data_IF_625034974493
#
_entry.id   IF_625034974493
#
_cell.length_a   1.000
_cell.length_b   1.000
_cell.length_c   1.000
_cell.angle_alpha   90.00
_cell.angle_beta   90.00
_cell.angle_gamma   90.00
#
_symmetry.space_group_name_H-M   'P 1'
#
loop_
_entity.id
_entity.type
_entity.pdbx_description
1 polymer ?
#
# COMPACT_ATOMS: atom_id res chain seq x y z
N UNK A 1 -19.84 -23.50 -12.58
CA UNK A 1 -20.28 -23.07 -11.21
C UNK A 1 -20.53 -21.64 -11.19
N UNK A 2 -21.42 -21.01 -10.94
CA UNK A 2 -21.90 -19.78 -10.32
C UNK A 2 -20.30 -20.04 -9.74
N UNK A 3 -19.82 -18.58 -9.89
CA UNK A 3 -18.87 -17.88 -8.86
C UNK A 3 -19.54 -17.26 -7.24
N UNK A 4 -19.30 -18.22 -6.29
CA UNK A 4 -20.00 -17.88 -5.10
C UNK A 4 -19.45 -16.57 -4.62
N UNK A 5 -20.36 -15.18 -4.44
CA UNK A 5 -20.56 -14.17 -3.41
C UNK A 5 -21.43 -14.10 -2.33
N UNK A 6 -20.72 -14.05 -1.46
CA UNK A 6 -21.36 -13.72 -0.35
C UNK A 6 -22.44 -12.58 -0.38
N UNK A 7 -23.27 -12.44 0.21
CA UNK A 7 -24.36 -11.16 0.17
C UNK A 7 -23.86 -9.87 0.34
N UNK A 8 -22.63 -9.37 0.98
CA UNK A 8 -22.18 -8.27 0.84
C UNK A 8 -21.48 -7.72 0.05
N UNK A 9 -20.78 -8.99 -0.75
CA UNK A 9 -19.91 -8.48 -1.76
C UNK A 9 -20.63 -8.70 -3.04
N UNK A 10 -21.92 -9.50 -3.11
CA UNK A 10 -22.21 -9.47 -4.29
C UNK A 10 -23.44 -8.10 -4.40
N UNK A 11 -23.81 -7.24 -3.68
CA UNK A 11 -24.49 -6.45 -3.40
C UNK A 11 -23.09 -5.23 -3.98
N UNK A 12 -22.41 -5.11 -3.31
CA UNK A 12 -20.98 -3.93 -3.89
C UNK A 12 -20.68 -4.64 -5.17
N UNK A 13 -20.78 -5.51 -5.60
CA UNK A 13 -19.77 -6.18 -6.85
C UNK A 13 -21.22 -5.46 -8.42
N UNK A 14 -22.63 -5.50 -7.60
CA UNK A 14 -23.72 -5.33 -8.22
C UNK A 14 -23.64 -3.82 -8.47
N UNK A 15 -23.52 -3.23 -7.69
CA UNK A 15 -23.57 -1.42 -7.95
C UNK A 15 -22.24 -1.12 -8.45
N UNK A 16 -21.03 -1.41 -8.00
CA UNK A 16 -20.17 -1.36 -8.63
C UNK A 16 -19.92 -1.47 -10.21
N UNK A 17 -20.50 -2.48 -10.76
CA UNK A 17 -21.23 -2.64 -12.26
C UNK A 17 -22.05 -1.79 -12.91
N UNK A 18 -23.28 -0.78 -11.98
CA UNK A 18 -23.34 -0.04 -12.90
C UNK A 18 -22.76 1.08 -13.88
N UNK A 19 -21.42 1.77 -13.13
CA UNK A 19 -20.42 2.68 -13.93
C UNK A 19 -19.60 1.92 -14.97
N UNK A 20 -19.16 2.56 -15.95
CA UNK A 20 -17.52 2.19 -16.62
C UNK A 20 -16.40 1.98 -15.60
N UNK A 21 -16.27 1.01 -16.39
CA UNK A 21 -14.49 0.63 -16.07
C UNK A 21 -13.64 0.79 -15.56
N UNK A 22 -13.06 1.17 -13.92
CA UNK A 22 -12.24 2.30 -13.94
C UNK A 22 -10.82 2.28 -15.38
N UNK A 23 -10.84 1.53 -15.37
CA UNK A 23 -9.49 1.89 -16.94
C UNK A 23 -10.02 2.17 -17.97
N UNK A 24 -10.95 2.70 -18.19
CA UNK A 24 -10.91 3.27 -19.24
C UNK A 24 -11.75 5.02 -18.59
N UNK A 25 -11.15 5.27 -17.85
CA UNK A 25 -11.08 6.90 -17.18
C UNK A 25 -9.78 7.30 -17.48
N UNK A 26 -9.43 8.68 -17.31
CA UNK A 26 -8.16 8.66 -17.37
C UNK A 26 -7.51 8.72 -15.72
N UNK A 27 -6.34 8.39 -16.26
CA UNK A 27 -5.77 8.23 -14.80
C UNK A 27 -5.87 9.37 -13.69
N UNK A 28 -5.65 10.39 -13.81
CA UNK A 28 -6.54 11.88 -12.71
C UNK A 28 -8.29 11.54 -12.37
N UNK A 29 -8.88 11.24 -13.40
CA UNK A 29 -10.32 10.59 -13.12
C UNK A 29 -10.51 9.42 -11.97
N UNK A 30 -9.60 8.42 -12.59
CA UNK A 30 -9.87 7.26 -11.84
C UNK A 30 -9.14 7.82 -10.34
N UNK A 31 -8.04 7.68 -9.90
CA UNK A 31 -7.80 8.52 -9.02
C UNK A 31 -8.64 9.05 -7.93
N UNK A 32 -9.24 10.17 -8.54
CA UNK A 32 -10.76 10.69 -7.96
C UNK A 32 -11.56 9.74 -7.58
N UNK A 33 -12.15 8.87 -8.46
CA UNK A 33 -13.37 8.09 -8.41
C UNK A 33 -12.88 7.10 -6.84
N UNK A 34 -11.66 6.79 -7.27
CA UNK A 34 -10.90 5.60 -6.09
C UNK A 34 -11.16 6.29 -4.72
N UNK A 35 -10.62 7.66 -4.72
CA UNK A 35 -10.63 8.78 -3.53
C UNK A 35 -12.42 8.74 -2.95
N UNK A 36 -13.02 8.96 -3.48
CA UNK A 36 -14.69 9.31 -3.47
C UNK A 36 -15.21 7.95 -3.18
N UNK A 37 -14.89 7.13 -3.44
CA UNK A 37 -15.68 5.49 -2.87
C UNK A 37 -15.05 4.87 -1.95
N UNK A 38 -13.64 5.44 -1.29
CA UNK A 38 -12.60 5.38 0.18
C UNK A 38 -12.48 6.17 1.20
N UNK A 39 -13.40 7.06 0.78
CA UNK A 39 -13.64 8.17 1.66
C UNK A 39 -13.92 7.94 2.88
N UNK A 40 -13.32 8.21 3.99
CA UNK A 40 -13.74 7.95 5.10
C UNK A 40 -12.99 9.07 6.29
N UNK A 41 -13.86 9.15 7.53
CA UNK A 41 -13.74 10.04 8.28
C UNK A 41 -12.27 9.28 9.32
N UNK A 42 -11.36 10.34 9.22
CA UNK A 42 -10.60 9.94 10.18
C UNK A 42 -10.45 10.16 11.84
N UNK A 43 -10.23 8.43 12.66
CA UNK A 43 -10.53 8.44 14.12
C UNK A 43 -9.81 9.08 15.05
N UNK A 44 -10.58 9.83 16.23
CA UNK A 44 -9.82 10.27 17.07
C UNK A 44 -8.78 9.52 17.80
N UNK A 45 -9.24 8.19 17.46
CA UNK A 45 -8.20 7.12 18.56
C UNK A 45 -6.14 6.76 17.45
N UNK A 46 -6.56 7.50 16.79
CA UNK A 46 -5.56 7.50 15.66
C UNK A 46 -4.51 8.88 15.64
N UNK A 47 -3.33 8.99 15.37
CA UNK A 47 -2.59 10.31 15.74
C UNK A 47 -1.66 9.74 14.00
N UNK A 48 -1.98 11.20 12.86
CA UNK A 48 -0.89 10.59 11.57
C UNK A 48 -0.38 12.10 11.29
N UNK A 49 1.13 11.88 11.34
CA UNK A 49 1.80 12.68 10.79
C UNK A 49 2.49 12.25 9.63
N UNK A 50 2.22 13.37 8.87
CA UNK A 50 3.16 13.76 7.39
C UNK A 50 4.41 14.13 7.44
N UNK A 51 5.31 13.68 7.10
CA UNK A 51 6.78 14.13 6.90
C UNK A 51 7.33 14.01 5.24
N UNK A 52 8.26 14.77 4.97
CA UNK A 52 9.11 14.48 3.90
C UNK A 52 10.00 13.88 4.13
N UNK A 53 10.49 12.63 3.40
CA UNK A 53 11.47 11.93 3.31
C UNK A 53 12.17 11.85 2.50
N UNK A 54 13.86 12.44 2.76
CA UNK A 54 14.29 12.82 1.36
C UNK A 54 14.86 11.46 0.72
N UNK A 55 14.95 11.36 -0.58
CA UNK A 55 15.30 9.78 -1.09
C UNK A 55 15.75 10.76 -2.48
N UNK A 56 17.40 10.01 -2.92
CA UNK A 56 18.01 10.41 -3.89
C UNK A 56 17.92 11.29 -4.41
N UNK A 57 17.38 12.96 -3.48
CA UNK A 57 17.42 14.12 -3.48
C UNK A 57 16.02 14.47 -4.06
N UNK A 58 14.84 13.64 -4.02
CA UNK A 58 13.39 14.08 -4.14
C UNK A 58 12.75 13.40 -2.96
N UNK A 59 11.81 14.64 -2.35
CA UNK A 59 11.32 14.13 -1.16
C UNK A 59 10.12 13.60 -0.85
N UNK A 60 10.45 12.27 -0.84
CA UNK A 60 8.93 11.58 -0.67
C UNK A 60 7.93 11.39 0.27
N UNK A 61 6.82 11.96 0.31
CA UNK A 61 5.85 12.10 1.01
C UNK A 61 5.00 11.06 2.05
N UNK A 62 5.78 11.00 3.51
CA UNK A 62 5.44 9.80 4.05
C UNK A 62 4.30 10.24 5.33
N UNK A 63 3.37 9.24 5.57
CA UNK A 63 2.47 9.59 6.51
C UNK A 63 2.75 8.21 7.62
N UNK A 64 2.75 8.97 8.84
CA UNK A 64 3.03 7.87 10.02
C UNK A 64 1.32 7.59 10.82
N UNK A 65 1.11 6.15 10.56
CA UNK A 65 -0.29 6.35 11.57
C UNK A 65 0.54 5.72 13.06
N UNK A 66 -0.24 6.09 14.21
CA UNK A 66 0.08 5.94 15.82
C UNK A 66 -1.38 5.66 16.65
N UNK A 67 -1.44 5.07 17.79
CA UNK A 67 -2.17 5.56 18.39
C UNK A 67 -1.62 7.07 18.89
N UNK A 68 -3.29 7.47 18.83
CA UNK A 68 -3.23 8.95 19.90
C UNK A 68 -2.71 8.78 20.91
N UNK A 69 -2.98 7.83 21.78
CA UNK A 69 -2.34 7.97 23.62
C UNK A 69 -1.35 7.11 23.63
N UNK A 70 -0.24 6.60 22.69
CA UNK A 70 1.01 5.44 22.35
C UNK A 70 1.84 6.64 23.28
N UNK A 71 2.27 5.64 24.46
CA UNK A 71 3.54 5.94 25.36
C UNK A 71 4.69 4.95 25.17
N UNK A 72 6.04 6.05 24.58
CA UNK A 72 7.06 5.07 24.58
C UNK A 72 6.97 4.65 23.39
N UNK A 73 8.19 3.97 22.80
CA UNK A 73 8.68 3.48 20.97
C UNK A 73 8.00 2.30 20.95
N UNK A 74 7.19 2.71 19.83
CA UNK A 74 6.47 1.33 19.16
C UNK A 74 7.09 1.14 18.06
N UNK A 75 6.29 -0.49 18.04
CA UNK A 75 7.16 -1.46 16.70
C UNK A 75 6.44 -0.95 15.50
N UNK A 76 7.71 -0.58 13.97
CA UNK A 76 7.23 -0.22 13.17
C UNK A 76 6.44 -1.66 12.34
N UNK A 77 5.44 -0.79 11.35
CA UNK A 77 5.15 -1.99 10.34
C UNK A 77 5.02 -0.61 8.97
N UNK A 78 6.01 -1.09 7.87
CA UNK A 78 6.08 -0.43 6.97
C UNK A 78 5.14 -0.82 5.97
N UNK A 79 4.37 -0.22 5.42
CA UNK A 79 2.70 -0.36 4.33
C UNK A 79 3.34 -0.03 3.18
N UNK A 80 3.23 -0.38 2.00
CA UNK A 80 3.25 -0.52 0.72
C UNK A 80 1.84 -0.67 -0.21
N UNK A 81 0.74 0.31 -0.57
CA UNK A 81 -0.49 0.43 -0.61
C UNK A 81 -0.76 -0.26 -2.12
N UNK A 82 -1.24 -0.48 -2.43
CA UNK A 82 -2.01 -1.04 -4.05
C UNK A 82 -2.46 -0.28 -4.79
N UNK A 83 -3.30 -0.37 -5.62
CA UNK A 83 -4.04 0.29 -6.38
C UNK A 83 -2.90 0.27 -8.65
N UNK A 84 -2.14 -0.38 -8.22
CA UNK A 84 -1.87 -0.53 -10.09
C UNK A 84 -0.67 0.11 -10.31
N UNK A 85 -0.27 0.70 -9.24
CA UNK A 85 1.08 1.58 -9.33
C UNK A 85 0.78 3.31 -10.00
N UNK A 86 -0.67 3.30 -10.06
CA UNK A 86 -1.26 4.48 -10.69
C UNK A 86 -1.88 5.21 -9.28
N UNK A 87 -2.60 4.47 -8.89
CA UNK A 87 -4.11 4.73 -7.78
C UNK A 87 -3.44 4.39 -6.60
N UNK A 88 -4.10 5.26 -5.58
CA UNK A 88 -3.86 4.50 -4.19
C UNK A 88 -2.91 5.83 -3.29
N UNK A 89 -3.69 6.46 -2.11
CA UNK A 89 -3.00 7.71 -1.48
C UNK A 89 -3.23 6.88 0.02
N UNK A 90 -2.70 7.83 0.96
CA UNK A 90 -3.07 8.07 2.30
C UNK A 90 -4.62 8.02 2.48
N UNK A 91 -4.88 8.54 2.02
CA UNK A 91 -6.70 8.59 2.29
C UNK A 91 -7.14 7.31 2.14
N UNK A 92 -7.39 6.95 0.57
CA UNK A 92 -7.80 6.08 0.29
C UNK A 92 -7.15 4.65 1.04
N UNK A 93 -6.19 4.49 1.77
CA UNK A 93 -6.05 3.50 3.06
C UNK A 93 -6.31 3.26 4.01
N UNK A 94 -6.23 4.57 4.44
CA UNK A 94 -6.15 5.01 5.76
C UNK A 94 -7.52 4.34 6.65
N UNK A 95 -8.36 3.92 6.27
CA UNK A 95 -9.06 3.31 7.10
C UNK A 95 -8.10 1.95 7.45
N UNK A 96 -7.72 1.17 6.68
CA UNK A 96 -6.84 -0.05 6.36
C UNK A 96 -5.99 0.00 7.38
N UNK A 97 -5.12 1.42 7.16
CA UNK A 97 -4.30 1.63 8.27
C UNK A 97 -4.82 1.87 9.36
N UNK A 98 -5.87 2.71 9.71
CA UNK A 98 -5.89 2.49 11.26
C UNK A 98 -6.37 1.45 11.91
N UNK A 99 -7.14 0.43 11.15
CA UNK A 99 -7.08 -1.23 11.62
C UNK A 99 -6.27 -1.74 11.96
N UNK A 100 -5.11 -1.80 11.08
CA UNK A 100 -3.51 -2.41 11.66
C UNK A 100 -3.09 -1.21 12.91
N UNK A 101 -3.22 -0.12 13.07
CA UNK A 101 -3.06 0.32 13.76
C UNK A 101 -3.41 -0.04 15.39
N UNK A 102 -4.76 -0.18 15.55
CA UNK A 102 -5.87 -0.72 16.18
C UNK A 102 -5.44 -2.32 17.03
N UNK A 103 -5.23 -3.27 15.69
CA UNK A 103 -5.44 -4.43 16.06
C UNK A 103 -3.99 -5.08 16.51
N UNK A 104 -3.35 -3.99 16.26
CA UNK A 104 -1.17 -4.15 16.39
C UNK A 104 -0.74 -3.27 17.47
N UNK A 105 -1.30 -2.76 17.77
CA UNK A 105 -0.48 -1.03 18.58
C UNK A 105 0.59 -0.83 17.87
N UNK A 106 0.73 -1.17 17.20
CA UNK A 106 2.12 -0.55 16.21
C UNK A 106 1.87 0.37 15.04
N UNK A 107 3.40 1.83 14.92
CA UNK A 107 2.70 2.56 14.12
C UNK A 107 2.95 2.02 12.88
N UNK A 108 2.23 2.29 12.02
CA UNK A 108 2.35 1.89 10.50
C UNK A 108 2.63 3.26 9.55
N UNK A 109 3.90 2.99 8.98
CA UNK A 109 4.68 3.81 8.26
C UNK A 109 4.42 3.46 6.98
N UNK A 110 3.40 4.63 6.22
CA UNK A 110 3.42 4.44 4.91
C UNK A 110 3.69 5.57 3.91
N UNK A 111 5.06 5.19 2.61
CA UNK A 111 5.34 5.61 1.89
C UNK A 111 4.17 6.20 0.88
N UNK A 112 3.78 7.94 0.49
CA UNK A 112 3.01 7.99 -0.41
C UNK A 112 4.30 8.39 -2.18
N UNK A 113 4.95 7.13 -2.21
CA UNK A 113 5.07 6.70 -3.85
C UNK A 113 4.82 7.78 -4.91
N UNK A 114 5.76 8.21 -5.47
CA UNK A 114 5.34 8.50 -7.20
C UNK A 114 4.85 7.79 -8.30
N UNK A 115 3.29 7.81 -8.01
CA UNK A 115 2.49 7.27 -8.96
C UNK A 115 2.77 6.71 -10.47
N UNK A 116 2.45 5.87 -11.04
CA UNK A 116 2.18 6.08 -12.46
C UNK A 116 1.53 6.54 -12.70
N UNK A 117 1.67 7.12 -14.30
CA UNK A 117 2.58 7.64 -15.21
C UNK A 117 3.62 8.64 -15.04
N UNK A 118 3.68 9.47 -13.81
CA UNK A 118 4.39 10.28 -13.50
C UNK A 118 5.87 9.86 -13.07
N UNK A 119 6.03 8.23 -12.56
CA UNK A 119 7.23 7.76 -12.31
C UNK A 119 6.78 6.53 -13.02
N UNK A 120 8.02 5.41 -13.52
CA UNK A 120 8.25 4.30 -14.01
C UNK A 120 8.87 3.59 -12.91
N UNK A 121 8.94 2.20 -13.16
CA UNK A 121 9.76 1.26 -12.84
C UNK A 121 11.33 1.71 -12.85
N UNK A 122 12.39 1.58 -12.09
CA UNK A 122 12.32 0.97 -10.72
C UNK A 122 11.83 1.96 -9.67
N UNK A 123 11.52 3.50 -10.49
CA UNK A 123 11.20 4.78 -8.93
C UNK A 123 10.14 4.41 -7.70
N UNK A 124 9.57 3.79 -8.16
CA UNK A 124 8.67 3.30 -6.74
C UNK A 124 8.90 2.95 -5.96
N UNK A 125 9.88 1.47 -6.25
CA UNK A 125 10.40 0.98 -5.10
C UNK A 125 11.71 1.25 -4.65
N UNK A 126 12.21 2.33 -5.25
CA UNK A 126 13.73 2.63 -4.91
C UNK A 126 13.37 4.00 -3.54
N UNK A 127 11.98 4.64 -4.44
CA UNK A 127 11.42 5.83 -3.23
C UNK A 127 11.04 4.69 -1.67
N UNK A 128 10.45 4.02 -1.88
CA UNK A 128 10.20 2.88 -0.74
C UNK A 128 10.89 2.61 -0.11
N UNK A 129 11.60 1.93 -0.82
CA UNK A 129 13.27 1.50 -0.16
C UNK A 129 14.28 2.53 0.50
N UNK A 130 14.00 3.72 0.09
CA UNK A 130 14.75 4.71 0.45
C UNK A 130 14.42 5.32 1.92
N UNK A 131 12.81 5.42 1.58
CA UNK A 131 11.99 5.68 2.90
C UNK A 131 12.32 4.53 4.04
N UNK A 132 12.25 3.22 3.57
CA UNK A 132 12.38 2.50 4.51
C UNK A 132 13.84 2.59 5.44
N UNK A 133 14.74 2.32 4.48
CA UNK A 133 15.90 2.77 5.12
C UNK A 133 16.20 4.20 5.96
N UNK A 134 15.51 5.47 5.63
CA UNK A 134 15.68 6.64 6.51
C UNK A 134 14.73 6.43 7.95
N UNK A 135 14.01 5.57 7.77
CA UNK A 135 12.89 4.97 9.00
C UNK A 135 14.17 4.38 10.01
N UNK A 136 14.78 3.18 9.31
CA UNK A 136 15.41 2.03 10.28
C UNK A 136 16.76 2.96 10.60
N UNK A 137 17.64 4.12 9.72
CA UNK A 137 18.60 4.52 10.43
C UNK A 137 18.32 6.10 11.72
N UNK A 138 16.62 5.87 11.38
CA UNK A 138 16.38 7.62 12.31
C UNK A 138 14.90 6.88 13.36
N UNK A 139 14.75 6.08 13.37
CA UNK A 139 13.64 5.32 14.15
C UNK A 139 13.63 6.06 15.60
N UNK A 140 14.52 6.24 16.17
CA UNK A 140 14.59 6.75 17.58
C UNK A 140 13.88 8.34 17.37
N UNK A 141 14.43 9.11 16.67
CA UNK A 141 13.25 10.47 16.40
C UNK A 141 11.66 9.94 16.28
N UNK A 142 11.53 9.18 15.73
CA UNK A 142 9.59 9.04 15.72
C UNK A 142 9.14 8.21 17.09
N UNK A 143 10.33 8.02 17.92
CA UNK A 143 9.87 7.04 18.44
C UNK A 143 9.59 5.46 18.02
N UNK A 144 10.11 4.99 17.07
CA UNK A 144 10.09 3.92 16.34
C UNK A 144 10.97 2.72 16.67
N UNK A 145 10.64 1.20 17.31
CA UNK A 145 11.62 0.48 17.27
C UNK A 145 11.79 -0.41 15.53
N UNK A 146 13.33 -0.17 15.59
CA UNK A 146 13.45 -0.47 13.87
C UNK A 146 14.26 -1.74 14.21
N UNK A 147 14.68 -2.26 15.73
CA UNK A 147 15.41 -3.65 15.49
C UNK A 147 15.07 -5.14 14.71
N UNK A 148 13.49 -4.72 14.60
CA UNK A 148 12.49 -5.63 14.20
C UNK A 148 11.13 -5.24 13.42
N UNK A 149 11.22 -5.06 12.31
CA UNK A 149 9.82 -4.71 11.64
C UNK A 149 9.00 -5.56 10.96
N UNK A 150 7.75 -5.25 10.78
CA UNK A 150 6.97 -5.77 9.75
C UNK A 150 7.07 -5.21 8.81
N UNK A 151 6.70 -6.01 7.28
CA UNK A 151 6.41 -5.14 5.99
C UNK A 151 5.25 -5.76 5.35
N UNK A 152 4.41 -4.83 5.27
CA UNK A 152 3.09 -5.66 4.83
C UNK A 152 2.78 -4.58 3.28
N UNK A 153 1.39 -4.96 2.62
CA UNK A 153 1.15 -4.23 1.38
C UNK A 153 -0.07 -5.31 0.71
N UNK A 154 -0.71 -4.63 0.34
CA UNK A 154 -1.81 -5.21 -0.70
C UNK A 154 -1.94 -5.56 -2.28
N UNK A 155 -2.39 -6.08 -2.59
CA UNK A 155 -1.99 -5.94 -4.22
C UNK A 155 -0.40 -6.07 -4.96
N UNK A 156 -0.34 -4.99 -6.09
CA UNK A 156 0.85 -4.25 -6.03
C UNK A 156 1.91 -3.38 -5.31
N UNK A 157 1.02 -3.44 -3.76
CA UNK A 157 1.66 -2.67 -2.81
C UNK A 157 2.60 -4.12 -2.19
N UNK A 158 1.63 -5.73 -2.33
CA UNK A 158 1.89 -6.62 -1.54
C UNK A 158 2.94 -6.93 -2.90
N UNK A 159 3.46 -6.85 -3.91
CA UNK A 159 4.08 -7.15 -4.45
C UNK A 159 5.97 -6.19 -4.32
N UNK A 160 5.51 -4.87 -3.83
CA UNK A 160 6.48 -4.12 -3.66
C UNK A 160 7.03 -4.54 -2.00
N UNK A 161 6.42 -5.10 -0.98
CA UNK A 161 6.82 -5.42 0.11
C UNK A 161 7.49 -6.68 -0.44
N UNK A 162 7.44 -7.41 -1.02
CA UNK A 162 8.01 -8.57 -1.57
C UNK A 162 9.55 -8.14 -1.81
N UNK A 163 9.46 -6.96 -2.79
CA UNK A 163 10.68 -6.49 -3.74
C UNK A 163 11.54 -6.06 -2.46
N UNK A 164 10.99 -5.10 -1.73
CA UNK A 164 11.48 -4.48 -0.70
C UNK A 164 12.51 -5.30 0.52
N UNK A 165 11.93 -6.21 0.32
CA UNK A 165 12.31 -7.42 1.70
C UNK A 165 13.73 -7.75 0.94
N UNK A 166 13.48 -8.03 -0.63
CA UNK A 166 14.80 -8.44 -1.32
C UNK A 166 15.81 -7.62 -1.42
N UNK A 167 15.34 -6.20 -0.96
CA UNK A 167 16.24 -5.04 -1.30
C UNK A 167 16.82 -4.48 -0.18
N UNK A 168 16.55 -4.87 0.93
CA UNK A 168 16.47 -4.62 2.33
C UNK A 168 17.44 -5.76 2.78
N UNK A 169 17.38 -7.19 2.15
CA UNK A 169 18.26 -8.39 2.28
C UNK A 169 19.91 -8.01 1.23
N UNK A 170 19.20 -7.54 0.09
CA UNK A 170 20.79 -7.18 -0.31
C UNK A 170 21.34 -6.25 -0.28
N UNK A 171 20.95 -4.81 0.28
CA UNK A 171 21.71 -3.65 0.85
C UNK A 171 21.79 -3.92 2.29
N UNK A 172 21.86 -4.76 2.68
CA UNK A 172 22.25 -4.97 3.82
C UNK A 172 21.11 -3.97 4.68
N UNK A 173 20.01 -3.85 4.75
CA UNK A 173 19.79 -2.97 5.54
C UNK A 173 19.47 -3.22 7.46
N UNK A 174 20.45 -2.55 7.98
CA UNK A 174 20.24 -2.71 9.52
C UNK A 174 19.27 -2.67 10.40
N UNK A 175 18.37 -3.44 10.06
CA UNK A 175 17.03 -4.37 10.81
C UNK A 175 16.56 -5.49 10.69
N UNK A 176 16.10 -6.16 11.27
CA UNK A 176 15.63 -7.64 11.22
C UNK A 176 14.31 -7.11 10.02
N UNK A 177 13.85 -7.97 9.38
CA UNK A 177 12.54 -8.10 8.49
C UNK A 177 12.02 -9.64 9.71
N UNK A 178 11.27 -8.67 9.95
CA UNK A 178 10.66 -9.82 11.74
C UNK A 178 9.10 -10.89 10.75
N UNK A 179 8.52 -10.32 10.10
CA UNK A 179 7.47 -10.53 9.47
C UNK A 179 6.44 -9.88 8.44
N UNK A 180 6.24 -10.68 7.26
CA UNK A 180 5.97 -10.05 6.05
C UNK A 180 4.01 -10.43 5.78
N UNK A 181 3.34 -9.29 5.89
CA UNK A 181 1.98 -9.80 5.60
C UNK A 181 1.33 -9.51 4.09
N UNK A 182 1.17 -10.25 3.67
CA UNK A 182 0.50 -9.98 1.88
C UNK A 182 -1.01 -9.99 1.53
N UNK A 183 -1.56 -9.12 1.28
CA UNK A 183 -2.68 -9.03 0.60
C UNK A 183 -3.08 -9.24 -0.44
N UNK A 184 -3.27 -10.21 -0.81
CA UNK A 184 -3.62 -10.53 -2.48
C UNK A 184 -2.75 -10.19 -3.27
N UNK A 185 -1.13 -10.63 -3.15
CA UNK A 185 -0.30 -9.97 -3.86
C UNK A 185 -0.23 -9.90 -5.20
N UNK A 186 0.50 -8.99 -5.97
CA UNK A 186 0.87 -9.11 -7.51
C UNK A 186 2.30 -10.22 -7.08
N UNK A 187 2.41 -11.18 -7.96
CA UNK A 187 3.70 -12.19 -7.77
C UNK A 187 3.88 -12.67 -9.14
N UNK A 188 3.42 -12.47 -10.21
CA UNK A 188 3.44 -12.90 -11.29
C UNK A 188 2.91 -11.55 -12.60
N UNK A 189 3.64 -10.78 -12.66
CA UNK A 189 3.40 -9.88 -14.46
C UNK A 189 3.50 -10.08 -15.96
N UNK A 190 3.92 -12.26 -15.68
CA UNK A 190 4.56 -12.46 -17.39
C UNK A 190 3.47 -13.16 -17.59
N UNK A 191 2.54 -13.86 -16.91
CA UNK A 191 1.80 -15.01 -16.92
C UNK A 191 0.34 -15.00 -16.20
N UNK A 192 -0.81 -15.39 -17.33
CA UNK A 192 -1.76 -15.27 -16.43
C UNK A 192 -2.07 -16.64 -16.23
N UNK A 193 -2.24 -16.69 -14.73
CA UNK A 193 -3.33 -17.98 -14.27
C UNK A 193 -4.18 -18.04 -14.63
N UNK A 194 -4.61 -19.26 -13.97
CA UNK A 194 -6.27 -20.16 -14.82
C UNK A 194 -7.28 -19.07 -14.14
N UNK A 195 -7.17 -18.50 -12.84
CA UNK A 195 -8.08 -17.05 -12.15
C UNK A 195 -7.72 -15.91 -13.15
N UNK A 196 -7.07 -15.85 -13.98
CA UNK A 196 -6.87 -14.50 -14.35
C UNK A 196 -8.14 -15.13 -15.92
N UNK A 197 -7.98 -16.13 -16.12
CA UNK A 197 -8.46 -16.74 -17.63
C UNK A 197 -10.33 -17.12 -16.84
N UNK A 198 -10.32 -17.24 -15.96
CA UNK A 198 -11.70 -17.59 -15.29
C UNK A 198 -12.52 -16.42 -15.08
N UNK A 199 -11.71 -15.19 -14.35
CA UNK A 199 -12.31 -13.78 -14.07
C UNK A 199 -12.04 -12.35 -14.60
N UNK A 200 -11.66 -13.04 -16.46
CA UNK A 200 -11.24 -11.67 -17.52
C UNK A 200 -13.30 -10.85 -17.36
N UNK A 201 -12.63 -10.08 -17.77
CA UNK A 201 -13.45 -9.06 -17.97
C UNK A 201 -13.70 -9.62 -19.73
N UNK A 202 -14.93 -10.34 -20.15
CA UNK A 202 -15.31 -10.41 -21.42
C UNK A 202 -15.12 -8.96 -22.65
N UNK A 203 -14.89 -8.13 -21.88
CA UNK A 203 -14.95 -6.99 -22.85
C UNK A 203 -13.66 -6.64 -22.95
N UNK A 204 -12.65 -6.86 -21.86
CA UNK A 204 -11.68 -6.32 -22.24
C UNK A 204 -11.01 -7.36 -24.01
N UNK A 205 -10.69 -6.46 -24.64
CA UNK A 205 -9.46 -6.71 -25.82
C UNK A 205 -8.27 -7.37 -25.19
N UNK A 206 -7.92 -7.96 -25.24
CA UNK A 206 -6.48 -8.48 -24.99
C UNK A 206 -5.46 -7.79 -25.87
N UNK A 207 -5.05 -6.46 -24.87
CA UNK A 207 -3.97 -5.74 -25.28
C UNK A 207 -3.16 -6.52 -25.02
N UNK A 208 -2.13 -7.41 -26.21
CA UNK A 208 -1.00 -7.62 -26.10
C UNK A 208 0.25 -7.12 -26.21
#
# INVERSE_FOLDING_TARGET
MDTYLDPVNRKFADAAAQGPPLYTNSYKEARHILEGIQNYKPASDIKTEEIKVPVEGEDVTTVIFRPANAQGTLNMIFYTHGGGWILGSPTVHGALMEDFVRQTGAAVVFPYYTPAPEAQYPVQFEQSYGVLDHFVNNGAKYNLNVDRIGLSGDSVGGHMAIAITQLAQSRNLPSKIGQIVLLCPVTDTASKSETYITYKDPKESIMS
#
